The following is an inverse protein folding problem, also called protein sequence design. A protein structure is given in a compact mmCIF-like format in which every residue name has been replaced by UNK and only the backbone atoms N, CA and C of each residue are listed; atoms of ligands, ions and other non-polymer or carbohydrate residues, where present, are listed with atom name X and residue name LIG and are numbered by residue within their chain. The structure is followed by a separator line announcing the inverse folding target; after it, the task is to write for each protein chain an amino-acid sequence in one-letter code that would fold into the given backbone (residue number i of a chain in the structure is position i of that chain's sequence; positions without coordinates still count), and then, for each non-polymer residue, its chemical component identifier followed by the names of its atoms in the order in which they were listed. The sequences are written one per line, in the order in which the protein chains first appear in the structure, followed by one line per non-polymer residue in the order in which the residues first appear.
data_IF_447452561282
#
_entry.id   IF_447452561282
#
_cell.length_a   1.000
_cell.length_b   1.000
_cell.length_c   1.000
_cell.angle_alpha   90.00
_cell.angle_beta   90.00
_cell.angle_gamma   90.00
#
_symmetry.space_group_name_H-M   'P 1'
#
loop_
_entity.id
_entity.type
_entity.pdbx_description
1 polymer ?
#
# COMPACT_ATOMS: atom_id res chain seq x y z
N UNK A 1 -16.75 -24.25 33.13
CA UNK A 1 -17.33 -23.11 32.18
C UNK A 1 -15.56 -22.32 31.75
N UNK A 2 -14.74 -22.75 30.68
CA UNK A 2 -13.66 -22.26 30.80
C UNK A 2 -13.96 -20.85 29.93
N UNK A 3 -13.36 -19.57 30.47
CA UNK A 3 -13.87 -18.47 29.32
C UNK A 3 -13.12 -18.92 27.99
N UNK A 4 -13.06 -18.42 27.04
CA UNK A 4 -12.57 -18.08 25.84
C UNK A 4 -11.28 -17.25 25.59
N UNK A 5 -9.92 -17.19 25.54
CA UNK A 5 -8.97 -16.11 25.65
C UNK A 5 -8.94 -15.30 24.69
N UNK A 6 -8.73 -14.30 24.63
CA UNK A 6 -8.82 -13.10 23.75
C UNK A 6 -8.01 -13.83 22.62
N UNK A 7 -7.09 -14.30 22.28
CA UNK A 7 -6.38 -15.00 20.99
C UNK A 7 -7.25 -16.01 20.57
N UNK A 8 -8.24 -16.38 20.63
CA UNK A 8 -9.26 -17.39 21.05
C UNK A 8 -10.41 -16.65 20.19
N UNK A 9 -10.95 -15.44 20.77
CA UNK A 9 -11.88 -14.56 19.71
C UNK A 9 -11.56 -13.96 19.19
N UNK A 10 -10.13 -13.28 19.55
CA UNK A 10 -9.78 -13.24 17.76
C UNK A 10 -9.58 -13.82 16.40
N UNK A 11 -9.15 -15.02 17.02
CA UNK A 11 -9.11 -16.53 16.13
C UNK A 11 -10.50 -16.54 15.22
N UNK A 12 -11.26 -16.65 16.49
CA UNK A 12 -13.11 -16.89 16.15
C UNK A 12 -13.14 -15.85 15.40
N UNK A 13 -13.31 -14.73 14.94
CA UNK A 13 -13.37 -13.35 14.81
C UNK A 13 -12.79 -13.63 12.93
N UNK A 14 -11.46 -13.92 13.26
CA UNK A 14 -11.21 -14.41 11.86
C UNK A 14 -11.47 -15.14 10.50
N UNK A 15 -11.69 -16.07 11.47
CA UNK A 15 -12.64 -17.43 11.41
C UNK A 15 -14.01 -17.02 10.42
N UNK A 16 -14.72 -16.00 11.11
CA UNK A 16 -16.17 -15.52 10.66
C UNK A 16 -15.77 -14.85 9.31
N UNK A 17 -15.13 -13.83 9.67
CA UNK A 17 -14.37 -12.76 8.57
C UNK A 17 -14.25 -13.96 7.40
N UNK A 18 -13.37 -14.68 7.29
CA UNK A 18 -12.83 -16.01 6.26
C UNK A 18 -14.09 -16.36 6.06
N UNK A 19 -15.36 -16.58 6.67
CA UNK A 19 -16.33 -17.66 6.59
C UNK A 19 -17.08 -16.60 5.92
N UNK A 20 -17.41 -15.22 5.89
CA UNK A 20 -18.08 -14.21 4.51
C UNK A 20 -17.28 -14.17 3.42
N UNK A 21 -16.69 -14.92 2.91
CA UNK A 21 -16.67 -15.35 1.21
C UNK A 21 -17.26 -14.47 0.72
N UNK A 22 -17.45 -13.50 0.19
CA UNK A 22 -18.30 -12.81 -0.91
C UNK A 22 -17.80 -13.39 -2.26
N UNK A 23 -18.24 -14.35 -2.70
CA UNK A 23 -17.85 -14.91 -4.07
C UNK A 23 -18.27 -13.86 -4.99
N UNK A 24 -18.85 -12.36 -4.83
CA UNK A 24 -19.53 -11.76 -5.64
C UNK A 24 -18.46 -10.36 -5.62
N UNK A 25 -18.28 -10.67 -7.18
CA UNK A 25 -17.05 -9.69 -8.15
C UNK A 25 -17.33 -8.24 -7.63
N UNK A 26 -19.11 -7.92 -7.77
CA UNK A 26 -19.33 -6.41 -7.18
C UNK A 26 -19.08 -5.77 -6.46
N UNK A 27 -19.46 -7.02 -4.80
CA UNK A 27 -19.04 -6.37 -3.58
C UNK A 27 -17.07 -6.35 -3.50
N UNK A 28 -16.76 -6.97 -3.43
CA UNK A 28 -15.23 -6.92 -4.00
C UNK A 28 -14.72 -5.69 -4.53
N UNK A 29 -15.08 -5.06 -5.67
CA UNK A 29 -15.16 -4.08 -6.13
C UNK A 29 -15.58 -2.70 -5.56
N UNK A 30 -16.38 -2.91 -5.06
CA UNK A 30 -17.09 -1.97 -3.68
C UNK A 30 -16.01 -1.70 -2.59
N UNK A 31 -15.54 -3.22 -1.68
CA UNK A 31 -14.64 -2.98 -0.83
C UNK A 31 -13.45 -2.49 -1.23
N UNK A 32 -12.79 -2.48 -2.82
CA UNK A 32 -11.73 -2.17 -2.92
C UNK A 32 -11.52 -0.61 -3.05
N UNK A 33 -12.74 -0.05 -3.50
CA UNK A 33 -12.96 1.50 -3.77
C UNK A 33 -13.68 2.10 -2.55
N UNK A 34 -13.28 1.15 -1.31
CA UNK A 34 -14.34 1.91 -0.24
C UNK A 34 -13.17 2.83 0.43
N UNK A 35 -13.71 3.96 1.09
CA UNK A 35 -12.69 5.00 1.06
C UNK A 35 -12.89 4.96 2.73
N UNK A 36 -13.39 3.92 3.36
CA UNK A 36 -12.95 3.51 5.44
C UNK A 36 -11.85 4.48 5.89
N UNK A 37 -12.22 4.76 7.35
CA UNK A 37 -10.87 5.10 7.53
C UNK A 37 -10.29 4.12 8.01
N UNK A 38 -10.98 3.22 8.82
CA UNK A 38 -11.10 1.65 9.56
C UNK A 38 -9.65 0.95 9.50
N UNK A 39 -9.40 0.97 8.12
CA UNK A 39 -8.39 0.04 7.65
C UNK A 39 -6.60 0.33 8.30
N UNK A 40 -6.40 0.28 9.31
CA UNK A 40 -4.63 0.71 9.58
C UNK A 40 -3.91 -0.38 10.31
N UNK A 41 -3.80 -1.04 9.00
CA UNK A 41 -2.44 -1.69 9.17
C UNK A 41 -1.63 -1.96 9.81
N UNK A 42 -0.91 -2.25 10.68
CA UNK A 42 -0.04 -2.27 11.98
C UNK A 42 0.87 -3.12 11.13
N UNK A 43 2.33 -2.81 11.74
CA UNK A 43 3.69 -3.13 10.81
C UNK A 43 3.87 -4.67 11.03
N UNK A 44 3.10 -5.61 11.74
CA UNK A 44 3.24 -6.70 11.85
C UNK A 44 1.78 -7.19 11.00
N UNK A 45 0.61 -7.09 10.33
CA UNK A 45 -0.16 -7.05 9.28
C UNK A 45 0.59 -7.97 8.00
N UNK A 46 1.65 -7.73 7.49
CA UNK A 46 1.71 -8.09 6.73
C UNK A 46 1.27 -8.91 5.55
N UNK A 47 1.60 -10.30 5.88
CA UNK A 47 0.86 -11.58 5.25
C UNK A 47 -0.77 -11.46 5.09
N UNK A 48 -1.10 -10.56 6.09
CA UNK A 48 -2.55 -10.54 6.32
C UNK A 48 -2.97 -9.28 5.00
N UNK A 49 -2.30 -8.52 4.66
CA UNK A 49 -2.95 -7.17 3.67
C UNK A 49 -2.20 -7.66 2.10
N UNK A 50 -1.85 -8.58 2.47
CA UNK A 50 -1.21 -9.29 1.02
C UNK A 50 -2.36 -10.56 0.62
N UNK A 51 -2.80 -10.95 1.85
CA UNK A 51 -3.85 -12.07 1.36
C UNK A 51 -4.96 -11.39 1.32
N UNK A 52 -5.46 -10.17 2.05
CA UNK A 52 -6.98 -9.26 1.57
C UNK A 52 -6.98 -8.83 0.42
N UNK A 53 -5.72 -8.11 -0.19
CA UNK A 53 -5.88 -7.89 -1.29
C UNK A 53 -5.80 -8.79 -2.01
N UNK A 54 -5.55 -9.86 -2.11
CA UNK A 54 -5.54 -10.87 -3.27
C UNK A 54 -7.26 -11.88 -3.26
N UNK A 55 -7.73 -11.95 -1.86
CA UNK A 55 -9.07 -11.98 -1.90
C UNK A 55 -10.04 -10.99 -2.53
N UNK A 56 -9.94 -9.86 -2.00
CA UNK A 56 -10.76 -8.41 -2.70
C UNK A 56 -10.58 -8.55 -4.20
N UNK A 57 -9.23 -8.73 -4.83
CA UNK A 57 -8.88 -8.81 -6.53
C UNK A 57 -9.45 -10.35 -6.97
N UNK A 58 -9.95 -11.80 -6.28
CA UNK A 58 -10.22 -12.48 -6.81
C UNK A 58 -11.55 -12.00 -7.29
N UNK A 59 -12.04 -12.95 -8.42
CA UNK A 59 -13.37 -12.34 -9.59
C UNK A 59 -13.20 -10.90 -9.81
N UNK A 60 -12.72 -10.21 -9.67
CA UNK A 60 -12.96 -8.52 -10.48
C UNK A 60 -12.27 -8.10 -11.63
N UNK A 61 -12.84 -7.72 -12.49
CA UNK A 61 -12.82 -7.43 -13.67
C UNK A 61 -11.61 -6.02 -13.28
N UNK A 62 -10.10 -6.66 -13.55
CA UNK A 62 -8.94 -5.84 -13.58
C UNK A 62 -8.95 -4.40 -14.36
N UNK A 63 -9.42 -4.46 -15.51
CA UNK A 63 -9.78 -3.41 -16.33
C UNK A 63 -10.89 -2.27 -16.04
N UNK A 64 -12.41 -3.17 -15.34
CA UNK A 64 -13.16 -2.29 -14.75
C UNK A 64 -12.70 -1.67 -13.53
N UNK A 65 -11.89 -2.38 -12.86
CA UNK A 65 -11.32 -1.60 -11.37
C UNK A 65 -9.95 -0.55 -12.18
N UNK A 66 -9.14 -0.25 -13.06
CA UNK A 66 -8.35 0.32 -13.19
C UNK A 66 -9.29 1.35 -13.98
N UNK A 67 -10.32 1.06 -14.28
CA UNK A 67 -11.01 2.48 -15.24
C UNK A 67 -11.48 3.45 -13.57
N UNK A 68 -12.06 2.65 -12.90
CA UNK A 68 -12.86 3.33 -12.00
C UNK A 68 -11.80 4.23 -10.98
N UNK A 69 -10.70 3.36 -10.98
CA UNK A 69 -9.53 3.91 -9.87
C UNK A 69 -8.61 5.40 -11.02
N UNK A 70 -8.44 5.35 -11.89
CA UNK A 70 -7.82 6.30 -12.38
C UNK A 70 -8.92 7.13 -13.22
N UNK A 71 -10.65 7.11 -12.90
CA UNK A 71 -11.29 8.09 -12.90
C UNK A 71 -11.71 8.91 -11.75
N UNK A 72 -10.96 8.89 -10.59
CA UNK A 72 -10.94 9.21 -9.03
C UNK A 72 -10.19 10.50 -9.14
N UNK A 73 -10.52 11.57 -8.72
CA UNK A 73 -9.50 12.46 -8.08
C UNK A 73 -8.50 12.07 -7.31
N UNK A 74 -7.23 12.39 -7.60
CA UNK A 74 -5.72 11.91 -7.38
C UNK A 74 -5.88 11.35 -5.56
N UNK A 75 -5.99 12.88 -4.86
CA UNK A 75 -6.41 12.65 -3.37
C UNK A 75 -7.89 11.44 -2.89
N UNK A 76 -8.66 11.21 -3.34
CA UNK A 76 -10.07 10.24 -3.40
C UNK A 76 -8.82 8.63 -4.17
N UNK A 77 -8.03 9.24 -4.87
CA UNK A 77 -7.35 7.60 -4.89
C UNK A 77 -6.11 7.29 -3.78
N UNK A 78 -6.02 7.95 -3.04
CA UNK A 78 -5.47 7.86 -2.31
C UNK A 78 -5.97 7.50 -1.01
N UNK A 79 -7.34 7.94 -0.59
CA UNK A 79 -7.91 6.82 0.68
C UNK A 79 -8.67 6.05 -0.12
N UNK A 80 -8.45 5.03 -0.84
CA UNK A 80 -9.36 3.98 -1.34
C UNK A 80 -8.27 2.87 -0.53
N UNK A 81 -9.23 1.76 -0.14
CA UNK A 81 -8.34 0.61 0.68
C UNK A 81 -7.58 -0.12 -0.56
N UNK A 82 -8.10 0.20 -2.00
CA UNK A 82 -6.72 -0.39 -2.67
C UNK A 82 -5.57 0.26 -2.47
N UNK A 83 -5.77 1.36 -2.37
CA UNK A 83 -4.29 2.07 -2.32
C UNK A 83 -3.85 1.75 -0.91
N UNK A 84 -4.76 1.87 -0.05
CA UNK A 84 -3.66 1.84 1.50
C UNK A 84 -3.53 0.61 1.87
N UNK A 85 -3.95 -0.07 1.04
CA UNK A 85 -3.44 -1.99 1.18
C UNK A 85 -2.30 -1.99 0.88
N UNK A 86 -2.32 -1.66 -0.52
CA UNK A 86 -0.92 -1.95 -1.65
C UNK A 86 -0.02 -0.90 -0.89
N UNK A 87 0.33 0.18 -0.73
CA UNK A 87 0.55 0.89 0.31
C UNK A 87 1.88 0.39 1.53
N UNK A 88 0.47 -0.62 2.87
CA UNK A 88 0.91 -1.14 3.52
C UNK A 88 1.99 -2.22 3.05
N UNK A 89 1.44 -3.26 1.44
CA UNK A 89 2.83 -3.94 1.56
C UNK A 89 3.95 -3.74 0.95
N UNK A 90 3.78 -2.42 -0.28
CA UNK A 90 5.09 -2.03 -0.20
C UNK A 90 6.09 -1.58 1.18
N UNK A 91 5.63 -0.72 1.87
CA UNK A 91 6.00 -0.67 3.28
C UNK A 91 6.71 -1.56 4.06
N UNK A 92 5.63 -2.94 3.91
CA UNK A 92 6.79 -4.20 4.17
C UNK A 92 7.57 -4.63 3.51
N UNK A 93 7.39 -4.70 2.36
CA UNK A 93 8.44 -5.43 1.61
C UNK A 93 9.67 -4.59 1.63
N UNK A 94 9.88 -3.54 1.81
CA UNK A 94 10.72 -2.56 1.69
C UNK A 94 11.50 -2.30 3.62
N UNK A 95 10.60 -3.25 4.29
CA UNK A 95 11.20 -3.02 5.45
C UNK A 95 11.01 -2.35 6.43
N UNK A 96 9.85 -1.16 5.98
CA UNK A 96 9.52 0.08 6.55
C UNK A 96 10.83 0.77 6.60
N UNK A 97 11.90 0.88 5.69
CA UNK A 97 12.93 1.50 5.14
C UNK A 97 12.72 2.04 3.84
N UNK A 98 13.08 4.08 3.69
CA UNK A 98 13.10 4.41 2.82
C UNK A 98 14.43 3.77 1.86
N UNK A 99 14.19 3.42 0.19
CA UNK A 99 15.01 2.60 -0.54
C UNK A 99 15.43 3.60 -1.15
N UNK A 100 15.85 4.91 -0.47
CA UNK A 100 16.87 5.44 -1.45
C UNK A 100 18.13 5.81 -0.38
N UNK A 101 17.69 5.93 0.86
CA UNK A 101 18.31 6.51 1.91
C UNK A 101 18.61 5.35 3.17
N UNK A 102 17.94 4.29 2.92
CA UNK A 102 18.25 3.29 4.13
C UNK A 102 16.96 3.77 5.41
N UNK A 103 16.35 4.71 5.48
CA UNK A 103 16.27 5.48 6.85
C UNK A 103 14.72 5.33 7.28
N UNK A 104 14.54 5.38 8.32
CA UNK A 104 13.25 5.00 9.11
C UNK A 104 12.74 6.08 10.06
N UNK A 105 13.83 6.92 10.50
CA UNK A 105 12.82 7.86 11.36
C UNK A 105 12.35 9.09 10.85
N UNK A 106 12.19 9.44 9.39
CA UNK A 106 11.54 10.12 8.86
C UNK A 106 10.32 9.54 8.32
N UNK A 107 9.31 10.21 8.32
CA UNK A 107 7.71 10.15 7.36
C UNK A 107 8.03 9.22 6.22
N UNK A 108 7.07 8.18 6.37
CA UNK A 108 7.57 7.48 4.99
C UNK A 108 6.08 7.52 4.13
N UNK A 109 6.65 7.61 2.61
CA UNK A 109 5.62 7.70 1.43
C UNK A 109 6.32 6.74 0.47
N UNK A 110 4.78 6.19 -0.60
CA UNK A 110 5.59 5.55 -1.37
C UNK A 110 5.48 6.51 -2.92
N UNK A 111 6.37 6.09 -3.16
CA UNK A 111 6.87 6.76 -4.56
C UNK A 111 6.59 5.82 -5.64
N UNK A 112 6.54 6.33 -6.34
CA UNK A 112 5.85 6.10 -7.86
C UNK A 112 6.96 5.97 -9.07
N UNK A 113 7.73 5.44 -9.15
CA UNK A 113 8.63 5.66 -10.10
C UNK A 113 8.09 5.74 -11.82
N UNK A 114 7.39 5.21 -11.93
CA UNK A 114 5.91 5.54 -12.98
C UNK A 114 4.82 5.54 -12.61
N UNK A 115 4.00 6.48 -13.26
CA UNK A 115 2.89 6.46 -13.35
C UNK A 115 2.05 5.22 -14.55
N UNK A 116 2.67 5.07 -15.10
CA UNK A 116 2.09 4.15 -16.44
C UNK A 116 1.21 3.40 -15.90
N UNK A 117 1.22 2.54 -14.83
CA UNK A 117 0.52 1.32 -14.39
C UNK A 117 -0.68 1.76 -13.74
N UNK A 118 -1.08 3.09 -13.40
CA UNK A 118 -1.92 3.94 -12.66
C UNK A 118 -3.34 3.04 -12.47
N UNK A 119 -3.49 2.85 -11.54
CA UNK A 119 -5.18 1.38 -11.34
C UNK A 119 -5.23 0.38 -11.40
N UNK A 120 -3.70 -0.16 -11.84
CA UNK A 120 -3.04 -1.78 -12.15
C UNK A 120 -1.55 -2.07 -10.92
N UNK A 121 -1.69 -1.62 -10.24
CA UNK A 121 0.01 -1.07 -9.27
C UNK A 121 0.22 -2.78 -8.76
N UNK A 122 -1.16 -3.03 -8.28
CA UNK A 122 -1.18 -4.45 -7.94
C UNK A 122 -0.68 -5.38 -8.62
N UNK A 123 -0.57 -5.41 -9.77
CA UNK A 123 0.41 -6.02 -10.59
C UNK A 123 1.62 -5.71 -10.98
N UNK A 124 1.84 -4.66 -10.71
CA UNK A 124 3.31 -4.31 -10.80
C UNK A 124 3.93 -3.28 -9.46
N UNK A 125 4.15 -4.06 -8.24
CA UNK A 125 4.73 -3.50 -7.36
C UNK A 125 6.34 -3.07 -7.46
N UNK A 126 6.73 -3.29 -8.79
CA UNK A 126 8.25 -3.05 -8.80
C UNK A 126 7.97 -1.10 -9.20
N UNK A 127 6.80 -0.37 -9.27
CA UNK A 127 6.87 0.73 -10.17
C UNK A 127 6.46 1.84 -8.72
N UNK A 128 6.30 0.91 -7.48
CA UNK A 128 6.35 1.58 -6.29
C UNK A 128 7.71 1.20 -5.31
N UNK A 129 7.93 2.26 -4.75
CA UNK A 129 9.19 2.15 -3.90
C UNK A 129 8.93 3.28 -2.35
N UNK A 130 9.10 2.46 -1.29
CA UNK A 130 9.44 3.36 -0.18
C UNK A 130 10.60 4.36 -0.17
N UNK A 131 10.08 5.64 -0.13
CA UNK A 131 10.93 6.91 0.21
C UNK A 131 10.52 7.83 1.30
N UNK A 132 11.64 8.62 2.10
CA UNK A 132 11.16 9.05 3.58
C UNK A 132 10.68 10.67 2.57
N UNK A 133 10.40 11.09 3.14
CA UNK A 133 9.62 12.88 2.54
C UNK A 133 10.90 13.91 2.04
N UNK A 134 12.22 13.35 2.73
CA UNK A 134 13.23 13.89 2.16
C UNK A 134 13.75 13.88 0.82
N UNK A 135 14.22 12.21 0.60
CA UNK A 135 14.09 11.73 -0.62
C UNK A 135 13.03 11.51 -1.90
N UNK A 136 11.75 11.66 -1.58
CA UNK A 136 10.64 11.84 -1.91
C UNK A 136 10.66 13.34 -2.79
N UNK A 137 11.01 14.76 -1.55
CA UNK A 137 10.76 15.97 -2.18
C UNK A 137 12.05 15.97 -3.60
N UNK A 138 12.90 15.19 -3.42
CA UNK A 138 14.57 15.52 -4.21
C UNK A 138 14.01 15.02 -5.40
N UNK A 139 13.56 13.76 -5.64
CA UNK A 139 13.12 13.16 -6.38
C UNK A 139 12.49 13.59 -7.72
N UNK A 140 10.78 14.31 -6.46
CA UNK A 140 9.86 14.99 -7.23
C UNK A 140 10.38 16.35 -7.77
N UNK A 141 11.95 16.77 -7.69
CA UNK A 141 12.40 18.13 -8.16
C UNK A 141 12.84 17.84 -9.30
N UNK A 142 13.51 16.24 -9.19
CA UNK A 142 14.30 16.19 -10.65
C UNK A 142 13.46 15.69 -11.96
N UNK A 143 12.37 15.05 -11.24
CA UNK A 143 11.14 14.52 -12.22
C UNK A 143 10.89 15.19 -13.22
N UNK A 144 10.63 16.51 -12.60
CA UNK A 144 9.93 17.96 -13.03
C UNK A 144 11.36 18.22 -13.94
N UNK A 145 12.59 18.45 -14.09
CA UNK A 145 13.36 18.74 -14.82
C UNK A 145 13.42 17.37 -15.83
N UNK A 146 12.90 16.05 -16.08
CA UNK A 146 13.25 15.13 -16.96
C UNK A 146 14.38 14.20 -16.93
N UNK A 147 14.88 14.50 -15.72
CA UNK A 147 16.12 13.44 -15.53
C UNK A 147 15.82 12.07 -15.09
N UNK A 148 16.87 10.83 -15.41
CA UNK A 148 16.70 9.89 -13.92
C UNK A 148 17.44 9.65 -12.85
N UNK A 149 17.03 9.51 -12.07
CA UNK A 149 17.71 9.87 -10.60
C UNK A 149 18.13 8.34 -9.97
N UNK A 150 17.58 7.66 -10.56
CA UNK A 150 18.26 5.86 -10.21
C UNK A 150 19.86 5.93 -9.80
N UNK A 151 20.39 6.70 -11.15
CA UNK A 151 22.25 6.79 -10.73
C UNK A 151 22.60 7.74 -10.45
N UNK A 152 22.01 8.64 -9.58
CA UNK A 152 22.41 10.04 -9.18
C UNK A 152 21.86 10.22 -7.49
N UNK A 153 21.10 9.55 -7.21
CA UNK A 153 20.65 9.37 -6.07
C UNK A 153 21.27 8.42 -4.86
N UNK A 154 22.46 8.55 -5.08
CA UNK A 154 23.12 8.12 -3.55
C UNK A 154 24.20 9.12 -3.21
N UNK A 155 22.64 9.37 -2.02
CA UNK A 155 23.11 10.23 -0.96
C UNK A 155 22.51 10.20 0.80
N UNK A 156 24.03 9.51 1.70
CA UNK A 156 23.48 10.14 3.36
C UNK A 156 22.37 9.99 3.66
N UNK A 157 22.21 9.29 4.77
CA UNK A 157 20.77 9.20 5.98
C UNK A 157 20.45 10.54 6.22
N UNK A 158 19.12 11.05 6.37
CA UNK A 158 18.63 11.95 6.42
C UNK A 158 19.62 12.63 7.44
N UNK A 159 19.71 14.24 7.55
CA UNK A 159 20.21 14.99 8.57
C UNK A 159 19.40 15.11 9.64
N UNK A 160 19.98 14.68 10.49
CA UNK A 160 18.76 14.53 12.27
C UNK A 160 18.56 13.16 12.63
N UNK A 161 19.11 12.20 11.71
CA UNK A 161 19.15 10.64 12.25
C UNK A 161 20.04 10.59 13.88
N UNK A 162 19.31 10.97 14.96
CA UNK A 162 19.40 10.46 16.29
C UNK A 162 19.98 8.78 15.42
N UNK A 163 21.38 8.64 16.27
CA UNK A 163 22.04 7.13 16.23
C UNK A 163 21.00 5.94 17.01
#
# INVERSE_FOLDING_TARGET
MTGITRDEWERDQLIRHLAEDSSDPAENLRRLLDLSPEATFAKEDSPMAQFWLRRDLAGVDHRKLRQALRALPYRTFLQTMYWRTLRHIVFVRDKWLCRYCGDDWCSLEVHHTTYKNHGAEHLYLSDLKTACENCHAKISAIESFGINYETEILPRRCEGAAR
#
